data_IF_355107686741
#
_entry.id   IF_355107686741
#
_cell.length_a   1.000
_cell.length_b   1.000
_cell.length_c   1.000
_cell.angle_alpha   90.00
_cell.angle_beta   90.00
_cell.angle_gamma   90.00
#
_symmetry.space_group_name_H-M   'P 1'
#
loop_
_entity.id
_entity.type
_entity.pdbx_description
1 polymer ?
#
# COMPACT_ATOMS: atom_id res chain seq x y z
N UNK A 1 3.03 -16.76 -10.42
CA UNK A 1 3.48 -15.30 -10.28
C UNK A 1 3.10 -14.10 -9.63
N UNK A 2 3.72 -13.46 -8.40
CA UNK A 2 4.09 -12.39 -7.77
C UNK A 2 4.13 -11.11 -8.05
N UNK A 3 2.98 -10.13 -8.01
CA UNK A 3 2.85 -8.99 -8.51
C UNK A 3 3.00 -7.93 -7.25
N UNK A 4 3.97 -6.99 -7.70
CA UNK A 4 3.79 -5.96 -6.73
C UNK A 4 2.89 -4.60 -7.41
N UNK A 5 2.19 -3.95 -6.72
CA UNK A 5 1.75 -2.60 -7.04
C UNK A 5 2.81 -1.59 -7.06
N UNK A 6 2.87 -0.31 -7.99
CA UNK A 6 4.09 0.39 -7.30
C UNK A 6 2.58 1.55 -7.02
N UNK A 7 4.17 2.16 -5.37
CA UNK A 7 3.35 2.94 -4.74
C UNK A 7 2.42 4.47 -5.26
N UNK A 8 3.42 4.77 -6.25
CA UNK A 8 3.30 6.11 -6.85
C UNK A 8 2.33 6.15 -7.66
N UNK A 9 1.57 4.83 -8.25
CA UNK A 9 0.68 4.90 -9.51
C UNK A 9 0.14 3.94 -9.88
N UNK A 10 0.67 2.37 -9.01
CA UNK A 10 -0.68 1.35 -9.06
C UNK A 10 -0.05 0.71 -9.94
N UNK A 11 0.26 0.84 -10.79
CA UNK A 11 1.61 0.27 -12.01
C UNK A 11 1.52 -1.49 -11.51
N UNK A 12 1.30 -2.44 -12.12
CA UNK A 12 1.52 -3.74 -11.80
C UNK A 12 3.25 -4.04 -11.80
N UNK A 13 4.08 -4.84 -11.51
CA UNK A 13 5.03 -4.78 -11.80
C UNK A 13 5.50 -5.86 -11.06
N UNK A 14 6.64 -6.87 -11.90
CA UNK A 14 6.56 -8.30 -11.34
C UNK A 14 8.09 -7.91 -10.16
N UNK A 15 8.24 -9.08 -9.03
CA UNK A 15 8.74 -8.83 -7.79
C UNK A 15 10.32 -8.59 -8.29
N UNK A 16 10.77 -8.95 -9.33
CA UNK A 16 12.62 -8.61 -10.00
C UNK A 16 13.10 -7.72 -10.00
N UNK A 17 11.35 -6.65 -10.66
CA UNK A 17 12.41 -5.20 -11.09
C UNK A 17 12.61 -4.38 -10.06
N UNK A 18 13.74 -3.47 -10.29
CA UNK A 18 13.63 -2.59 -8.75
C UNK A 18 12.71 -1.07 -9.00
N UNK A 19 12.50 -0.81 -10.60
CA UNK A 19 11.99 0.28 -10.99
C UNK A 19 10.22 0.22 -11.67
N UNK A 20 9.99 0.98 -11.06
CA UNK A 20 8.20 0.69 -11.82
C UNK A 20 8.68 1.03 -13.26
N UNK A 21 7.76 0.08 -14.04
CA UNK A 21 7.68 -0.09 -16.03
C UNK A 21 7.14 1.07 -16.33
N UNK A 22 5.85 1.86 -15.11
CA UNK A 22 4.75 2.60 -16.04
C UNK A 22 5.25 4.28 -15.07
N UNK A 23 5.93 4.46 -14.36
CA UNK A 23 6.28 5.98 -13.81
C UNK A 23 7.97 6.02 -13.86
N UNK A 24 8.90 4.63 -13.65
CA UNK A 24 9.99 4.86 -13.40
C UNK A 24 10.08 5.19 -11.73
N UNK A 25 9.37 5.37 -10.71
CA UNK A 25 9.61 5.00 -10.00
C UNK A 25 10.48 4.06 -9.07
N UNK A 26 11.45 3.63 -7.93
CA UNK A 26 12.09 2.65 -7.35
C UNK A 26 11.30 2.12 -6.65
N UNK A 27 11.01 1.02 -6.67
CA UNK A 27 10.36 -0.22 -5.84
C UNK A 27 11.54 -1.19 -4.77
N UNK A 28 12.54 -0.67 -4.84
CA UNK A 28 13.62 -1.45 -4.20
C UNK A 28 13.15 -0.50 -2.36
N UNK A 29 12.71 0.64 -2.15
CA UNK A 29 12.97 1.34 -1.21
C UNK A 29 11.54 1.02 0.01
N UNK A 30 10.46 0.68 -0.33
CA UNK A 30 9.00 0.66 -0.49
C UNK A 30 8.55 -0.62 0.99
N UNK A 31 9.59 -1.00 1.54
CA UNK A 31 9.58 -2.62 2.07
C UNK A 31 9.14 -1.45 3.37
N UNK A 32 10.10 -0.16 3.92
CA UNK A 32 10.40 0.11 5.44
C UNK A 32 9.12 1.37 5.80
N UNK A 33 7.91 0.97 4.96
CA UNK A 33 6.90 2.29 4.95
C UNK A 33 6.26 1.46 6.46
N UNK A 34 5.57 2.55 7.58
CA UNK A 34 4.81 2.24 8.61
C UNK A 34 3.46 1.44 8.13
N UNK A 35 2.63 0.54 9.07
CA UNK A 35 1.77 -0.37 8.67
C UNK A 35 0.47 0.54 8.11
N UNK A 36 0.32 0.96 9.32
CA UNK A 36 -0.68 2.35 8.87
C UNK A 36 -0.32 3.13 7.53
N UNK A 37 0.75 4.06 7.18
CA UNK A 37 0.84 4.27 6.03
C UNK A 37 0.84 3.38 4.73
N UNK A 38 1.03 2.44 4.36
CA UNK A 38 0.61 1.02 4.31
C UNK A 38 -0.91 1.27 3.80
N UNK A 39 -1.76 1.04 5.11
CA UNK A 39 -3.15 0.99 4.99
C UNK A 39 -3.80 2.06 4.10
N UNK A 40 -3.07 3.48 4.53
CA UNK A 40 -3.51 4.80 3.98
C UNK A 40 -3.41 4.88 2.35
N UNK A 41 -2.72 4.12 2.25
CA UNK A 41 -1.94 3.95 0.63
C UNK A 41 -2.81 3.49 0.06
N UNK A 42 -3.37 1.92 0.55
CA UNK A 42 -4.52 0.99 -0.01
C UNK A 42 -5.48 1.36 -0.22
N UNK A 43 -6.27 2.45 0.41
CA UNK A 43 -7.47 2.90 0.22
C UNK A 43 -7.55 3.58 -1.01
N UNK A 44 -6.61 3.83 -1.55
CA UNK A 44 -6.29 4.69 -3.09
C UNK A 44 -6.36 3.52 -3.81
N UNK A 45 -6.40 2.22 -3.99
CA UNK A 45 -5.82 1.03 -4.63
C UNK A 45 -7.43 0.94 -6.11
N UNK A 46 -6.10 0.42 -7.26
CA UNK A 46 -7.49 0.29 -8.00
C UNK A 46 -8.55 -1.04 -7.68
N UNK A 47 -7.90 -1.91 -7.40
CA UNK A 47 -8.63 -3.16 -7.31
C UNK A 47 -9.78 -2.52 -5.77
N UNK A 48 -10.74 -2.78 -5.90
CA UNK A 48 -12.56 -2.43 -5.06
C UNK A 48 -12.00 -3.41 -3.59
N UNK A 49 -11.93 -4.66 -3.80
CA UNK A 49 -11.71 -5.13 -2.51
C UNK A 49 -10.50 -4.85 -1.72
N UNK A 50 -9.25 -4.76 -2.41
CA UNK A 50 -7.85 -3.99 -1.12
C UNK A 50 -8.48 -2.82 -0.65
N UNK A 51 -9.02 -1.53 -1.08
CA UNK A 51 -9.63 -0.73 -0.81
C UNK A 51 -10.45 -0.83 0.37
N UNK A 52 -11.64 -2.14 0.03
CA UNK A 52 -12.53 -2.27 1.56
C UNK A 52 -11.66 -2.92 2.59
N UNK A 53 -10.98 -3.61 2.25
CA UNK A 53 -9.80 -4.27 3.65
C UNK A 53 -9.40 -3.14 4.13
N UNK A 54 -8.59 -2.31 3.36
CA UNK A 54 -7.93 -1.31 3.99
C UNK A 54 -8.52 -0.11 5.17
N UNK A 55 -9.61 0.07 4.32
CA UNK A 55 -11.02 0.43 5.02
C UNK A 55 -11.27 -0.45 6.72
N UNK A 56 -11.20 -1.26 6.33
CA UNK A 56 -11.66 -2.12 7.48
C UNK A 56 -10.61 -2.52 8.69
N UNK A 57 -9.41 -2.24 8.27
CA UNK A 57 -8.69 -2.12 8.78
C UNK A 57 -7.98 -0.85 10.26
N UNK A 58 -8.02 -0.22 8.79
CA UNK A 58 -7.95 1.37 9.53
C UNK A 58 -9.33 1.33 10.54
N UNK A 59 -10.34 1.18 9.98
CA UNK A 59 -12.02 1.30 11.45
C UNK A 59 -11.49 0.25 12.33
N UNK A 60 -10.72 -0.91 12.25
CA UNK A 60 -10.08 -1.10 13.24
C UNK A 60 -8.62 -0.95 14.30
N UNK A 61 -7.75 -0.27 13.64
CA UNK A 61 -6.66 0.03 14.42
C UNK A 61 -7.18 1.81 15.08
N UNK A 62 -8.30 2.10 14.48
CA UNK A 62 -9.14 3.43 15.63
C UNK A 62 -9.88 3.39 16.28
N UNK A 63 -10.32 2.01 16.18
CA UNK A 63 -10.99 1.05 17.80
C UNK A 63 -10.51 0.98 18.08
N UNK A 64 -9.39 0.37 18.57
CA UNK A 64 -8.36 -0.44 19.94
C UNK A 64 -7.07 0.90 19.76
N UNK A 65 -7.33 2.43 19.19
CA UNK A 65 -6.21 3.22 19.66
C UNK A 65 -6.69 3.98 20.81
N UNK A 66 -5.57 4.10 21.69
CA UNK A 66 -5.77 4.74 22.82
C UNK A 66 -5.64 6.37 22.45
N UNK A 67 -6.52 6.78 23.89
CA UNK A 67 -6.51 8.63 23.44
C UNK A 67 -4.82 9.10 23.33
N UNK A 68 -4.58 9.85 22.13
CA UNK A 68 -3.46 10.87 22.42
C UNK A 68 -2.91 11.43 23.85
N UNK A 69 -1.63 11.02 24.08
CA UNK A 69 -1.11 12.06 25.55
C UNK A 69 -0.30 13.00 24.92
#
# INVERSE_FOLDING_TARGET
>A
MIVRYCPVCYGENPEEVATCRHCGTSLAACSGEDYLAKLIWALGHPEPETRVRAATLLGRLGAAAAPAV
#
